data_IF_600142213113
#
_entry.id   IF_600142213113
#
_cell.length_a   1.000
_cell.length_b   1.000
_cell.length_c   1.000
_cell.angle_alpha   90.00
_cell.angle_beta   90.00
_cell.angle_gamma   90.00
#
_symmetry.space_group_name_H-M   'P 1'
#
loop_
_entity.id
_entity.type
_entity.pdbx_description
1 polymer ?
#
# COMPACT_ATOMS: atom_id res chain seq x y z
N UNK A 1 -0.41 -8.15 -5.79
CA UNK A 1 0.68 -6.98 -6.26
C UNK A 1 -0.37 -5.74 -6.74
N UNK A 2 0.09 -4.89 -6.87
CA UNK A 2 -0.61 -3.34 -6.97
C UNK A 2 0.76 -2.31 -7.47
N UNK A 3 -0.36 -1.58 -8.94
CA UNK A 3 1.01 -0.77 -9.48
C UNK A 3 0.52 0.48 -9.85
N UNK A 4 1.01 1.50 -9.34
CA UNK A 4 0.74 2.97 -9.77
C UNK A 4 1.89 3.91 -10.77
N UNK A 5 1.87 4.75 -11.48
CA UNK A 5 2.77 5.57 -12.39
C UNK A 5 2.98 6.79 -11.23
N UNK A 6 4.37 6.93 -11.11
CA UNK A 6 4.71 8.06 -10.34
C UNK A 6 3.23 9.27 -10.66
N UNK A 7 3.09 9.81 -11.90
CA UNK A 7 2.21 10.78 -12.45
C UNK A 7 0.43 10.29 -12.26
N UNK A 8 0.16 9.21 -11.46
CA UNK A 8 -0.64 8.95 -10.67
C UNK A 8 -0.99 9.03 -9.67
N UNK A 9 0.15 9.61 -8.77
CA UNK A 9 -0.42 10.18 -7.73
C UNK A 9 -0.51 9.61 -6.16
N UNK A 10 -0.98 8.20 -6.53
CA UNK A 10 -0.92 7.09 -5.57
C UNK A 10 -1.40 5.96 -6.14
N UNK A 11 -0.83 4.65 -5.06
CA UNK A 11 -1.72 3.49 -5.44
C UNK A 11 -2.91 2.84 -4.70
N UNK A 12 -4.08 2.82 -5.18
CA UNK A 12 -5.02 1.99 -4.68
C UNK A 12 -4.53 0.81 -4.00
N UNK A 13 -4.51 0.32 -2.38
CA UNK A 13 -4.17 -1.12 -2.01
C UNK A 13 -5.64 -1.43 -1.25
N UNK A 14 -6.40 -2.97 -2.16
CA UNK A 14 -7.62 -3.22 -1.29
C UNK A 14 -7.07 -3.84 -0.51
N UNK A 15 -7.56 -4.10 0.88
CA UNK A 15 -7.25 -4.69 2.25
C UNK A 15 -8.86 -5.80 2.55
N UNK A 16 -8.29 -6.76 3.08
CA UNK A 16 -9.87 -7.14 3.93
C UNK A 16 -9.42 -8.21 4.79
N UNK A 17 -10.53 -8.49 5.71
CA UNK A 17 -10.47 -9.59 6.78
C UNK A 17 -11.51 -10.45 5.79
N UNK A 18 -11.07 -11.72 6.02
CA UNK A 18 -11.03 -12.73 5.24
C UNK A 18 -11.83 -13.85 5.47
N UNK A 19 -11.78 -13.95 6.93
CA UNK A 19 -12.72 -15.39 8.06
C UNK A 19 -12.24 -14.84 9.01
N UNK A 20 -13.83 -14.80 9.88
CA UNK A 20 -13.53 -15.08 11.50
C UNK A 20 -15.44 -14.26 11.72
N UNK A 21 -15.67 -15.12 12.65
CA UNK A 21 -17.15 -14.19 12.43
C UNK A 21 -16.93 -12.98 13.83
N UNK A 22 -17.18 -12.10 13.40
CA UNK A 22 -16.42 -10.72 13.58
C UNK A 22 -17.60 -10.55 14.62
N UNK A 23 -17.64 -11.26 15.85
CA UNK A 23 -18.07 -10.82 17.07
C UNK A 23 -18.33 -9.61 17.81
N UNK A 24 -17.10 -8.64 17.48
CA UNK A 24 -16.85 -7.26 17.28
C UNK A 24 -16.41 -6.77 16.41
N UNK A 25 -15.87 -5.25 16.19
CA UNK A 25 -14.51 -4.17 15.41
C UNK A 25 -13.35 -5.29 15.74
N UNK A 26 -12.76 -5.35 14.09
CA UNK A 26 -11.39 -5.54 14.34
C UNK A 26 -10.44 -4.78 14.09
N UNK A 27 -9.45 -4.14 14.83
CA UNK A 27 -8.43 -3.25 14.30
C UNK A 27 -7.15 -3.48 13.52
N UNK A 28 -6.89 -3.01 12.37
CA UNK A 28 -5.73 -4.03 11.49
C UNK A 28 -5.10 -2.30 11.37
N UNK A 29 -3.83 -2.51 11.95
CA UNK A 29 -2.59 -1.86 11.42
C UNK A 29 -1.96 -1.59 10.05
N UNK A 30 -1.73 -1.18 9.22
CA UNK A 30 -1.15 -0.98 8.42
C UNK A 30 -0.24 0.27 8.20
N UNK A 31 1.21 -0.54 7.64
CA UNK A 31 2.53 0.59 7.31
C UNK A 31 2.60 -0.07 6.27
N UNK A 32 3.61 0.99 5.40
CA UNK A 32 4.73 0.66 4.44
C UNK A 32 6.64 0.49 4.88
N UNK A 33 7.10 -0.05 3.77
CA UNK A 33 8.41 -0.14 4.50
C UNK A 33 8.96 -0.30 3.05
N UNK A 34 10.37 0.49 3.29
CA UNK A 34 11.17 1.13 1.42
C UNK A 34 11.52 -0.69 1.34
N UNK A 35 11.31 -0.28 -0.03
CA UNK A 35 11.92 -1.77 -1.30
C UNK A 35 13.05 -1.21 -1.61
N UNK A 36 13.05 -1.07 -3.21
CA UNK A 36 13.99 0.17 -3.96
C UNK A 36 13.52 1.50 -3.70
N UNK A 37 12.04 1.26 -4.14
CA UNK A 37 11.66 3.12 -3.36
C UNK A 37 11.86 3.27 -1.84
N UNK A 38 12.24 4.80 -1.53
CA UNK A 38 12.58 5.30 -0.65
C UNK A 38 11.51 5.80 0.18
N UNK A 39 11.15 5.86 1.09
CA UNK A 39 10.63 7.04 1.56
C UNK A 39 10.55 8.52 1.38
N UNK A 40 9.72 9.49 1.62
CA UNK A 40 10.10 10.89 1.33
C UNK A 40 10.63 11.13 -0.49
N UNK A 41 11.44 10.33 -0.84
CA UNK A 41 12.05 10.80 -2.29
C UNK A 41 10.80 9.91 -3.08
N UNK A 42 10.39 8.73 -3.31
CA UNK A 42 9.68 8.10 -4.75
C UNK A 42 8.15 8.06 -3.85
N UNK A 43 7.98 7.82 -2.63
CA UNK A 43 6.72 7.64 -1.81
C UNK A 43 6.89 8.39 -0.62
N UNK A 44 5.51 8.84 -0.25
CA UNK A 44 5.12 9.05 1.32
C UNK A 44 4.81 7.73 2.15
N UNK A 45 5.31 7.48 3.43
CA UNK A 45 5.07 6.47 4.03
C UNK A 45 4.03 6.39 4.97
N UNK A 46 3.17 5.70 4.89
CA UNK A 46 1.47 5.55 5.46
C UNK A 46 1.94 4.25 6.74
N UNK A 47 1.23 5.17 7.94
CA UNK A 47 1.13 4.23 8.81
C UNK A 47 -0.35 4.73 9.81
N UNK A 48 -1.40 3.91 9.32
CA UNK A 48 -2.62 4.09 9.89
C UNK A 48 -3.19 2.89 10.56
N UNK A 49 -3.96 3.47 11.25
CA UNK A 49 -5.09 2.26 11.60
C UNK A 49 -6.47 2.11 11.16
N UNK A 50 -6.85 1.18 10.68
CA UNK A 50 -8.46 0.79 10.35
C UNK A 50 -9.42 -0.29 11.25
N UNK A 51 -10.33 0.36 11.47
CA UNK A 51 -11.36 -0.39 12.37
C UNK A 51 -12.22 -0.90 11.64
N UNK A 52 -12.45 -2.04 11.16
CA UNK A 52 -13.37 -3.15 10.55
C UNK A 52 -14.89 -3.58 11.20
N UNK A 53 -15.87 -3.17 10.83
CA UNK A 53 -16.97 -3.53 11.65
C UNK A 53 -17.15 -4.97 11.12
N UNK A 54 -18.47 -5.80 11.53
CA UNK A 54 -18.88 -7.01 11.45
C UNK A 54 -19.52 -6.78 9.92
N UNK A 55 -20.22 -5.67 9.42
CA UNK A 55 -20.52 -5.53 8.80
C UNK A 55 -19.83 -4.86 7.21
N UNK A 56 -18.59 -4.60 7.76
CA UNK A 56 -17.52 -4.32 6.25
C UNK A 56 -16.05 -4.70 6.91
N UNK A 57 -15.57 -5.41 6.23
CA UNK A 57 -14.85 -6.78 6.30
C UNK A 57 -13.67 -6.73 4.95
N UNK A 58 -13.84 -5.14 4.24
CA UNK A 58 -12.59 -4.64 2.89
C UNK A 58 -13.28 -2.83 3.05
N UNK A 59 -11.34 -2.94 2.68
CA UNK A 59 -11.09 -1.51 2.43
C UNK A 59 -10.00 -1.05 1.88
N UNK A 60 -10.27 0.51 1.26
CA UNK A 60 -8.97 0.72 0.53
C UNK A 60 -8.31 1.71 0.71
N UNK A 61 -6.86 1.79 0.81
CA UNK A 61 -5.80 2.69 1.23
C UNK A 61 -5.34 3.38 0.03
N UNK A 62 -5.10 4.50 0.14
CA UNK A 62 -4.07 4.83 -0.92
C UNK A 62 -2.49 5.18 -0.41
N UNK A 63 -1.60 5.10 -1.05
CA UNK A 63 -0.37 5.40 -0.73
C UNK A 63 0.18 6.55 -2.00
N UNK A 64 0.41 7.42 -1.34
CA UNK A 64 0.49 8.41 -2.36
C UNK A 64 2.21 8.47 -2.28
N UNK A 65 2.32 8.57 -4.20
CA UNK A 65 3.83 8.45 -5.08
C UNK A 65 3.88 10.27 -4.97
N UNK A 66 5.38 10.15 -4.77
CA UNK A 66 6.19 11.66 -5.11
C UNK A 66 6.63 11.49 -6.87
N UNK A 67 5.84 12.14 -7.42
CA UNK A 67 6.28 12.43 -8.60
C UNK A 67 7.05 13.45 -9.26
N UNK A 68 8.17 13.20 -10.04
CA UNK A 68 9.17 13.92 -10.44
C UNK A 68 9.51 13.78 -11.94
N UNK A 69 10.56 14.57 -12.37
CA UNK A 69 10.68 14.30 -14.07
C UNK A 69 12.44 13.82 -14.27
N UNK A 70 12.88 13.06 -13.45
CA UNK A 70 13.78 12.25 -13.58
C UNK A 70 13.46 10.69 -14.08
N UNK A 71 14.32 10.25 -15.08
CA UNK A 71 14.12 8.91 -15.26
C UNK A 71 14.93 7.64 -14.27
N UNK A 72 14.27 6.67 -14.14
CA UNK A 72 14.11 5.69 -13.34
C UNK A 72 14.12 4.61 -13.31
N UNK A 73 14.45 3.42 -12.97
CA UNK A 73 13.57 1.80 -12.92
C UNK A 73 12.47 2.06 -12.04
N UNK A 74 11.82 0.95 -12.47
CA UNK A 74 10.61 0.24 -11.76
C UNK A 74 10.96 -0.11 -10.45
N UNK A 75 10.22 0.73 -9.60
CA UNK A 75 10.39 0.46 -7.73
C UNK A 75 9.82 -0.33 -7.06
N UNK A 76 9.94 -0.91 -6.24
CA UNK A 76 9.31 -1.64 -5.44
C UNK A 76 8.65 -0.86 -3.79
N UNK A 77 7.63 -1.07 -2.86
CA UNK A 77 7.38 -1.20 -1.69
C UNK A 77 6.75 -2.20 -1.03
N UNK A 78 6.95 -2.49 -0.21
CA UNK A 78 6.12 -3.11 0.80
C UNK A 78 5.23 -2.86 1.72
N UNK A 79 3.26 -3.54 1.53
CA UNK A 79 3.10 -2.63 2.64
C UNK A 79 2.32 -3.92 3.48
N UNK A 80 2.95 -3.74 4.92
CA UNK A 80 2.34 -4.73 5.44
C UNK A 80 0.69 -4.58 6.43
N UNK A 81 0.50 -5.59 6.57
CA UNK A 81 -1.18 -5.52 7.48
C UNK A 81 -0.58 -6.27 9.15
N UNK A 82 -1.09 -5.61 9.95
CA UNK A 82 -0.88 -6.49 11.22
C UNK A 82 -2.38 -6.06 12.60
N UNK A 83 -2.76 -7.52 12.50
CA UNK A 83 -3.50 -7.06 13.80
C UNK A 83 -3.12 -6.68 15.36
N UNK A 84 -3.85 -5.65 15.38
CA UNK A 84 -3.55 -4.71 16.52
C UNK A 84 -4.20 -6.63 17.77
N UNK A 85 -3.43 -6.28 19.11
CA UNK A 85 -3.59 -7.50 19.78
C UNK A 85 -5.58 -7.28 20.94
N UNK A 86 -5.48 -6.26 20.85
CA UNK A 86 -6.46 -5.75 21.59
C UNK A 86 -7.87 -6.71 21.36
N UNK A 87 -8.05 -6.71 20.07
CA UNK A 87 -9.14 -7.63 19.54
C UNK A 87 -9.82 -8.81 20.08
N UNK A 88 -9.20 -9.71 21.24
CA UNK A 88 -9.82 -10.56 21.95
C UNK A 88 -10.43 -11.52 20.87
N UNK A 89 -10.47 -11.84 19.52
CA UNK A 89 -11.08 -12.19 18.31
C UNK A 89 -9.95 -13.41 18.03
N UNK A 90 -10.33 -14.51 18.26
CA UNK A 90 -9.92 -15.89 18.01
C UNK A 90 -10.25 -16.35 16.36
N UNK A 91 -9.27 -16.32 15.68
CA UNK A 91 -9.33 -16.90 14.06
C UNK A 91 -9.68 -15.64 12.88
N UNK A 92 -9.54 -14.53 13.45
CA UNK A 92 -9.11 -13.47 12.45
C UNK A 92 -8.25 -13.62 11.27
N UNK A 93 -8.74 -13.53 10.34
CA UNK A 93 -7.17 -13.67 9.19
C UNK A 93 -7.66 -12.43 8.39
N UNK A 94 -6.34 -12.04 8.30
CA UNK A 94 -5.81 -10.45 7.19
C UNK A 94 -5.44 -11.60 6.14
N UNK A 95 -6.29 -10.70 4.89
CA UNK A 95 -5.11 -10.97 3.04
C UNK A 95 -6.10 -9.64 2.32
N UNK A 96 -4.94 -9.45 1.72
CA UNK A 96 -3.34 -9.69 1.80
C UNK A 96 -2.80 -9.23 2.95
N UNK A 97 -2.16 -10.20 3.71
CA UNK A 97 -1.47 -9.54 5.10
C UNK A 97 0.28 -8.93 4.76
N UNK A 98 0.56 -9.21 3.32
CA UNK A 98 1.64 -8.24 2.65
C UNK A 98 1.31 -8.27 1.39
N UNK A 99 1.22 -6.60 1.18
CA UNK A 99 1.16 -6.75 -0.22
C UNK A 99 2.15 -6.01 -1.02
N UNK A 100 2.96 -6.21 -2.24
CA UNK A 100 4.04 -5.60 -3.00
C UNK A 100 3.24 -4.45 -3.85
N UNK A 101 3.89 -3.26 -3.66
CA UNK A 101 3.67 -2.22 -4.74
C UNK A 101 4.63 -1.54 -5.68
N UNK A 102 4.32 -1.50 -7.13
CA UNK A 102 5.15 -1.43 -7.59
C UNK A 102 4.76 0.35 -7.87
N UNK A 103 5.91 1.38 -7.97
CA UNK A 103 6.07 2.58 -8.62
C UNK A 103 6.41 2.30 -10.13
N UNK A 104 5.70 2.97 -10.96
CA UNK A 104 6.18 2.34 -12.58
C UNK A 104 6.69 4.34 -12.54
N UNK A 105 8.19 4.10 -13.16
CA UNK A 105 8.57 5.09 -13.99
C UNK A 105 7.58 5.58 -15.00
N UNK A 106 7.34 7.23 -15.15
CA UNK A 106 6.70 7.75 -16.41
C UNK A 106 7.35 8.68 -17.14
N UNK A 107 9.00 9.06 -16.46
CA UNK A 107 9.38 10.10 -17.15
C UNK A 107 10.39 9.63 -18.09
N UNK A 108 10.00 9.09 -19.09
CA UNK A 108 11.10 8.64 -20.00
C UNK A 108 12.11 9.63 -20.22
N UNK A 109 13.52 8.62 -20.57
CA UNK A 109 14.23 9.17 -20.91
C UNK A 109 14.81 10.16 -22.02
N UNK A 110 14.77 11.10 -21.89
CA UNK A 110 15.27 12.52 -23.10
C UNK A 110 15.77 12.13 -24.08
N UNK A 111 15.29 11.90 -24.99
CA UNK A 111 15.23 11.43 -26.47
C UNK A 111 15.74 12.68 -27.18
N UNK A 112 16.95 13.31 -27.01
CA UNK A 112 17.62 14.05 -27.86
C UNK A 112 17.69 13.68 -29.31
N UNK A 113 16.75 14.28 -29.70
CA UNK A 113 16.45 14.56 -31.36
C UNK A 113 17.91 15.18 -32.09
N UNK A 114 18.85 13.83 -32.26
CA UNK A 114 20.02 14.85 -32.75
C UNK A 114 19.67 15.35 -34.21
N UNK A 115 19.96 16.34 -34.48
CA UNK A 115 19.36 17.49 -35.55
C UNK A 115 20.35 16.65 -37.09
#
# INVERSE_FOLDING_TARGET
MYNGSESGGEIEVVVGVLQGELSGPVVVRIYTMDGTALSDTDYQSVNITLTFSPATTTAVISVPLLNDDIDEEDEDINARLELEPEDGQQNVQIDPDEAKLIIIDDDGEFRRCSY
#
